data_IF_635401266394
#
_entry.id   IF_635401266394
#
_cell.length_a   1.000
_cell.length_b   1.000
_cell.length_c   1.000
_cell.angle_alpha   90.00
_cell.angle_beta   90.00
_cell.angle_gamma   90.00
#
_symmetry.space_group_name_H-M   'P 1'
#
loop_
_entity.id
_entity.type
_entity.pdbx_description
1 polymer ?
#
# COMPACT_ATOMS: atom_id res chain seq x y z
N UNK A 1 60.71 37.49 13.00
CA UNK A 1 60.63 36.70 13.70
C UNK A 1 59.35 37.12 14.89
N UNK A 2 58.11 36.76 15.58
CA UNK A 2 57.62 36.64 14.83
C UNK A 2 56.19 36.51 15.27
N UNK A 3 55.06 35.58 14.71
CA UNK A 3 53.57 35.94 15.34
C UNK A 3 52.88 36.18 16.08
N UNK A 4 51.47 36.57 15.61
CA UNK A 4 50.65 36.39 16.10
C UNK A 4 49.22 36.08 15.40
N UNK A 5 48.97 34.92 15.85
CA UNK A 5 47.87 34.52 15.08
C UNK A 5 46.88 33.76 16.43
N UNK A 6 45.54 34.61 16.35
CA UNK A 6 44.69 34.33 17.14
C UNK A 6 43.60 33.80 16.20
N UNK A 7 44.05 32.33 16.67
CA UNK A 7 42.70 31.29 16.16
C UNK A 7 41.48 31.28 17.05
N UNK A 8 40.22 31.71 17.03
CA UNK A 8 39.25 30.84 17.92
C UNK A 8 38.41 31.64 17.29
N UNK A 9 36.66 30.87 17.21
CA UNK A 9 36.85 29.62 17.93
C UNK A 9 35.59 29.05 16.89
N UNK A 10 35.84 27.76 15.90
CA UNK A 10 34.53 27.37 15.11
C UNK A 10 34.84 25.44 15.56
N UNK A 11 34.50 25.57 16.72
CA UNK A 11 34.09 23.74 17.60
C UNK A 11 32.95 23.90 18.68
N UNK A 12 32.12 23.86 18.05
CA UNK A 12 30.36 23.19 18.19
C UNK A 12 29.92 21.94 17.58
N UNK A 13 30.21 22.21 16.37
CA UNK A 13 29.76 21.61 15.45
C UNK A 13 29.91 19.74 15.47
N UNK A 14 30.47 19.86 15.90
CA UNK A 14 30.62 17.93 15.62
C UNK A 14 29.94 17.03 16.83
N UNK A 15 29.18 17.61 18.04
CA UNK A 15 28.60 17.48 18.72
C UNK A 15 27.43 16.86 18.78
N UNK A 16 26.43 17.94 18.12
CA UNK A 16 25.08 17.82 17.63
C UNK A 16 24.31 16.90 16.39
N UNK A 17 25.18 16.54 15.30
CA UNK A 17 24.79 15.98 14.18
C UNK A 17 24.94 14.39 14.64
N UNK A 18 25.77 14.10 15.89
CA UNK A 18 25.75 12.37 16.52
C UNK A 18 24.34 12.40 17.72
N UNK A 19 24.19 13.50 17.87
CA UNK A 19 22.99 13.37 18.99
C UNK A 19 21.80 13.10 17.80
N UNK A 20 21.87 14.13 17.51
CA UNK A 20 20.83 14.08 16.38
C UNK A 20 20.61 12.62 15.53
N UNK A 21 21.32 12.24 14.86
CA UNK A 21 21.68 10.57 14.17
C UNK A 21 21.42 9.83 14.83
N UNK A 22 21.95 10.22 16.17
CA UNK A 22 21.66 8.68 17.30
C UNK A 22 19.93 8.97 17.38
N UNK A 23 19.08 10.18 17.90
CA UNK A 23 17.88 10.16 17.66
C UNK A 23 17.01 10.36 16.56
N UNK A 24 17.30 10.29 15.01
CA UNK A 24 17.06 9.74 13.79
C UNK A 24 17.04 8.89 13.78
N UNK A 25 18.12 7.81 14.11
CA UNK A 25 17.94 6.01 14.94
C UNK A 25 17.25 5.79 15.29
N UNK A 26 17.27 6.32 16.70
CA UNK A 26 16.51 5.85 17.65
C UNK A 26 14.66 5.64 17.42
N UNK A 27 14.17 6.99 16.46
CA UNK A 27 13.18 7.67 15.87
C UNK A 27 12.60 6.28 14.84
N UNK A 28 13.77 6.08 14.13
CA UNK A 28 13.56 5.04 13.02
C UNK A 28 13.59 3.78 13.73
N UNK A 29 13.82 3.23 14.29
CA UNK A 29 13.90 2.17 15.17
C UNK A 29 12.35 2.16 16.22
N UNK A 30 11.87 3.15 16.64
CA UNK A 30 10.81 3.20 17.45
C UNK A 30 9.56 3.23 16.27
N UNK A 31 9.35 3.45 15.27
CA UNK A 31 8.61 3.48 13.92
C UNK A 31 8.46 1.86 13.46
N UNK A 32 9.76 2.08 13.03
CA UNK A 32 9.94 0.13 12.84
C UNK A 32 9.12 -0.81 13.87
N UNK A 33 9.59 -0.86 14.96
CA UNK A 33 8.94 -1.37 16.20
C UNK A 33 7.17 -1.22 16.36
N UNK A 34 6.75 0.08 15.90
CA UNK A 34 5.19 0.68 15.69
C UNK A 34 4.58 -0.04 14.48
N UNK A 35 5.79 0.05 13.29
CA UNK A 35 4.82 -0.54 11.95
C UNK A 35 4.95 -2.06 12.23
N UNK A 36 5.85 -3.05 13.08
CA UNK A 36 5.56 -4.50 13.14
C UNK A 36 4.61 -4.77 14.00
N UNK A 37 4.51 -4.26 15.15
CA UNK A 37 3.30 -4.08 16.27
C UNK A 37 1.90 -4.13 15.45
N UNK A 38 2.34 -3.20 14.39
CA UNK A 38 0.53 -2.76 13.61
C UNK A 38 0.29 -3.94 12.63
N UNK A 39 1.72 -4.70 11.92
CA UNK A 39 1.47 -5.72 10.94
C UNK A 39 0.77 -6.69 11.56
N UNK A 40 1.76 -7.06 13.12
CA UNK A 40 1.33 -8.30 13.37
C UNK A 40 -0.40 -8.08 14.16
N UNK A 41 -0.72 -7.27 14.25
CA UNK A 41 -2.26 -6.67 14.96
C UNK A 41 -3.13 -6.99 13.35
N UNK A 42 -2.78 -6.35 12.58
CA UNK A 42 -3.52 -6.55 11.26
C UNK A 42 -3.81 -7.92 10.69
N UNK A 43 -2.60 -8.45 10.85
CA UNK A 43 -1.90 -9.77 10.36
C UNK A 43 -3.45 -10.93 11.12
N UNK A 44 -3.19 -10.80 12.73
CA UNK A 44 -4.11 -11.60 13.50
C UNK A 44 -5.81 -11.10 13.22
N UNK A 45 -6.36 -10.09 12.72
CA UNK A 45 -7.15 -9.33 12.76
C UNK A 45 -7.97 -9.77 10.96
N UNK A 46 -6.84 -9.51 10.34
CA UNK A 46 -7.30 -9.23 8.85
C UNK A 46 -7.29 -10.71 8.32
N UNK A 47 -5.97 -11.64 8.78
CA UNK A 47 -5.57 -12.86 7.79
C UNK A 47 -6.92 -14.02 7.81
N UNK A 48 -7.82 -14.14 8.75
CA UNK A 48 -8.46 -15.02 9.09
C UNK A 48 -10.22 -14.43 8.07
N UNK A 49 -10.15 -13.54 8.32
CA UNK A 49 -11.82 -12.59 7.41
C UNK A 49 -11.68 -13.24 5.52
N UNK A 50 -10.01 -12.80 5.00
CA UNK A 50 -9.14 -13.15 4.02
C UNK A 50 -9.34 -14.35 3.46
N UNK A 51 -8.95 -15.42 4.85
CA UNK A 51 -8.68 -16.84 3.94
C UNK A 51 -10.27 -17.47 3.76
N UNK A 52 -11.50 -16.77 4.94
CA UNK A 52 -12.67 -16.93 4.85
C UNK A 52 -13.13 -16.63 3.61
N UNK A 53 -13.01 -15.20 2.96
CA UNK A 53 -13.23 -15.08 1.70
C UNK A 53 -12.79 -15.62 0.25
N UNK A 54 -11.54 -16.27 0.29
CA UNK A 54 -11.03 -17.12 -0.38
C UNK A 54 -12.03 -18.76 -0.40
N UNK A 55 -12.13 -19.10 1.05
CA UNK A 55 -13.39 -20.30 0.68
C UNK A 55 -14.31 -19.83 -0.31
N UNK A 56 -15.13 -18.73 0.50
CA UNK A 56 -16.61 -18.95 -0.07
C UNK A 56 -16.21 -18.47 -1.72
N UNK A 57 -15.51 -17.79 -2.42
CA UNK A 57 -15.34 -17.59 -3.56
C UNK A 57 -14.97 -18.97 -4.20
N UNK A 58 -13.99 -19.61 -3.41
CA UNK A 58 -13.91 -21.21 -4.12
C UNK A 58 -15.34 -22.21 -4.30
N UNK A 59 -15.90 -21.61 -2.71
CA UNK A 59 -17.32 -22.68 -3.21
C UNK A 59 -18.37 -21.89 -3.91
N UNK A 60 -18.41 -20.91 -4.48
CA UNK A 60 -19.15 -19.88 -5.30
C UNK A 60 -18.77 -20.58 -6.52
N UNK A 61 -17.82 -20.71 -6.76
CA UNK A 61 -17.06 -21.01 -8.23
C UNK A 61 -17.41 -22.68 -8.45
N UNK A 62 -16.99 -23.13 -7.76
CA UNK A 62 -17.64 -25.08 -7.75
C UNK A 62 -18.89 -25.33 -7.69
N UNK A 63 -19.61 -24.37 -6.66
CA UNK A 63 -21.09 -24.63 -7.25
C UNK A 63 -21.59 -23.79 -8.93
N UNK A 64 -20.98 -23.08 -9.42
CA UNK A 64 -21.68 -22.10 -10.29
C UNK A 64 -21.35 -23.38 -11.70
N UNK A 65 -19.88 -24.13 -11.26
CA UNK A 65 -19.01 -24.79 -12.00
C UNK A 65 -20.13 -25.90 -12.27
N UNK A 66 -20.82 -26.55 -11.65
CA UNK A 66 -21.78 -27.76 -11.22
C UNK A 66 -23.40 -27.49 -11.65
N UNK A 67 -23.55 -26.53 -10.98
CA UNK A 67 -24.91 -25.91 -11.61
C UNK A 67 -25.11 -25.92 -12.99
N UNK A 68 -23.72 -25.37 -13.65
CA UNK A 68 -23.68 -25.13 -15.26
C UNK A 68 -23.08 -25.59 -16.08
N UNK A 69 -22.63 -26.48 -15.50
CA UNK A 69 -21.66 -28.24 -16.28
C UNK A 69 -20.37 -27.48 -16.62
N UNK A 70 -20.01 -26.41 -16.09
CA UNK A 70 -18.80 -25.80 -16.85
C UNK A 70 -17.77 -26.20 -16.67
N UNK A 71 -16.50 -26.31 -18.02
CA UNK A 71 -15.08 -26.59 -17.12
C UNK A 71 -14.76 -25.79 -16.06
N UNK A 72 -13.82 -26.11 -15.54
CA UNK A 72 -13.60 -24.89 -14.38
C UNK A 72 -12.20 -24.49 -14.95
N UNK A 73 -11.57 -24.80 -15.42
CA UNK A 73 -10.51 -24.21 -16.24
C UNK A 73 -10.74 -23.13 -17.43
N UNK A 74 -11.89 -23.09 -17.95
CA UNK A 74 -12.09 -22.47 -18.89
C UNK A 74 -12.92 -21.09 -18.12
N UNK A 75 -13.66 -21.67 -17.06
CA UNK A 75 -14.10 -19.99 -16.46
C UNK A 75 -13.35 -19.66 -15.49
N UNK A 76 -12.00 -20.21 -15.13
CA UNK A 76 -10.48 -19.68 -14.49
C UNK A 76 -9.89 -18.76 -15.83
N UNK A 77 -10.07 -19.52 -16.90
CA UNK A 77 -9.36 -18.45 -18.34
C UNK A 77 -10.21 -17.56 -18.15
N UNK A 78 -11.70 -17.22 -18.26
CA UNK A 78 -12.16 -16.23 -18.70
C UNK A 78 -12.43 -15.23 -17.38
N UNK A 79 -11.94 -16.01 -16.02
CA UNK A 79 -11.65 -14.74 -14.56
C UNK A 79 -10.52 -13.90 -14.82
N UNK A 80 -9.20 -14.43 -15.22
CA UNK A 80 -8.29 -14.29 -15.44
C UNK A 80 -7.90 -12.96 -17.12
N UNK A 81 -8.69 -13.20 -17.83
CA UNK A 81 -9.09 -12.66 -18.97
C UNK A 81 -10.14 -11.21 -18.25
N UNK A 82 -10.78 -11.29 -17.68
CA UNK A 82 -11.23 -10.40 -16.93
C UNK A 82 -10.83 -9.25 -15.74
N UNK A 83 -10.23 -10.16 -15.09
CA UNK A 83 -9.42 -9.30 -14.29
C UNK A 83 -8.06 -8.25 -15.24
N UNK A 84 -7.73 -9.22 -15.67
CA UNK A 84 -6.48 -8.30 -17.38
C UNK A 84 -7.37 -7.13 -17.73
N UNK A 85 -8.84 -7.32 -18.04
CA UNK A 85 -9.52 -6.28 -18.54
C UNK A 85 -9.84 -5.38 -17.73
N UNK A 86 -10.13 -5.63 -16.28
CA UNK A 86 -10.50 -4.68 -14.97
C UNK A 86 -9.32 -3.64 -14.48
N UNK A 87 -8.25 -4.13 -15.22
CA UNK A 87 -7.18 -3.61 -14.74
C UNK A 87 -6.59 -2.38 -15.49
N UNK A 88 -7.12 -3.00 -16.76
CA UNK A 88 -7.50 -2.10 -18.11
C UNK A 88 -8.96 -1.06 -17.95
N UNK A 89 -9.79 -1.19 -16.50
CA UNK A 89 -10.55 -0.11 -16.30
C UNK A 89 -11.86 -0.39 -17.12
N UNK A 90 -11.63 -1.48 -17.75
CA UNK A 90 -13.31 -2.08 -18.50
C UNK A 90 -14.19 -3.10 -17.41
N UNK A 91 -15.25 -2.27 -17.03
CA UNK A 91 -16.44 -2.60 -16.26
C UNK A 91 -17.39 -3.23 -16.81
N UNK A 92 -18.11 -4.54 -16.26
CA UNK A 92 -19.06 -5.15 -16.83
C UNK A 92 -20.23 -4.49 -16.97
N UNK A 93 -20.83 -3.82 -16.03
CA UNK A 93 -21.16 -2.40 -15.63
C UNK A 93 -20.88 -1.08 -16.42
N UNK A 94 -21.88 -1.26 -17.89
CA UNK A 94 -22.10 0.53 -18.32
C UNK A 94 -21.98 1.05 -17.35
N UNK A 95 -21.86 1.13 -16.18
CA UNK A 95 -22.64 2.55 -15.36
C UNK A 95 -20.99 3.69 -15.71
N UNK A 96 -21.55 4.75 -15.91
CA UNK A 96 -21.00 6.23 -16.23
C UNK A 96 -19.65 6.32 -15.90
N UNK A 97 -19.05 6.73 -17.26
CA UNK A 97 -17.60 6.35 -17.40
C UNK A 97 -16.91 7.00 -16.15
N UNK A 98 -16.08 6.74 -15.78
CA UNK A 98 -15.23 6.62 -14.40
C UNK A 98 -14.58 7.96 -14.45
N UNK A 99 -13.69 8.35 -15.98
CA UNK A 99 -13.69 9.35 -16.35
C UNK A 99 -13.79 10.33 -17.33
N UNK A 100 -15.17 10.53 -16.92
CA UNK A 100 -15.71 12.00 -17.20
C UNK A 100 -15.55 12.97 -16.32
N UNK A 101 -15.61 14.64 -16.50
CA UNK A 101 -15.48 15.75 -15.78
C UNK A 101 -15.21 15.62 -14.91
N UNK A 102 -16.90 15.09 -13.90
CA UNK A 102 -16.77 14.82 -12.75
C UNK A 102 -16.30 14.15 -11.67
N UNK A 103 -15.62 12.91 -12.57
CA UNK A 103 -15.04 11.46 -11.71
C UNK A 103 -13.58 12.48 -11.79
N UNK A 104 -12.98 12.52 -13.07
CA UNK A 104 -11.82 13.51 -12.96
C UNK A 104 -11.55 14.45 -12.14
N UNK A 105 -12.92 15.45 -12.23
CA UNK A 105 -12.63 16.44 -11.28
C UNK A 105 -12.74 15.78 -9.91
N UNK A 106 -13.07 15.00 -9.19
CA UNK A 106 -13.43 14.07 -7.88
C UNK A 106 -11.76 13.78 -7.63
N UNK A 107 -11.53 13.01 -8.36
CA UNK A 107 -9.61 12.05 -8.73
C UNK A 107 -8.92 13.48 -8.50
N UNK A 108 -9.21 14.41 -9.14
CA UNK A 108 -8.22 16.19 -8.86
C UNK A 108 -8.23 16.24 -7.41
N UNK A 109 -9.20 16.80 -6.51
CA UNK A 109 -9.29 16.64 -5.70
C UNK A 109 -9.16 15.76 -4.46
N UNK A 110 -9.32 14.63 -4.61
CA UNK A 110 -8.74 13.22 -3.71
C UNK A 110 -6.90 13.47 -3.65
N UNK A 111 -6.38 14.26 -4.67
CA UNK A 111 -4.98 14.05 -4.89
C UNK A 111 -4.39 15.50 -4.29
N UNK A 112 -4.95 16.26 -4.47
CA UNK A 112 -4.95 18.12 -3.14
C UNK A 112 -4.85 17.78 -2.20
N UNK A 113 -6.48 16.51 -1.50
CA UNK A 113 -6.80 16.34 0.05
C UNK A 113 -6.11 15.79 1.01
N UNK A 114 -4.77 15.01 -0.30
CA UNK A 114 -4.01 13.81 0.44
C UNK A 114 -5.16 12.68 0.87
N UNK A 115 -5.76 12.16 0.50
CA UNK A 115 -6.84 11.21 0.93
C UNK A 115 -6.15 9.64 0.09
#
# INVERSE_FOLDING_TARGET
MPRGRDVSNSCCLPLHLNEDNARFGLLAALILLYLLCGAVVFSVLEHPSEVQAHRRWDEQLANFTEQNSINLKTLQALLRQYEEAFAAGIRVDKLRPRWDFSGAFYFVATVISTI
#
